data_IF_548163000296
#
_entry.id   IF_548163000296
#
_cell.length_a   1.000
_cell.length_b   1.000
_cell.length_c   1.000
_cell.angle_alpha   90.00
_cell.angle_beta   90.00
_cell.angle_gamma   90.00
#
_symmetry.space_group_name_H-M   'P 1'
#
loop_
_entity.id
_entity.type
_entity.pdbx_description
1 polymer ?
#
# COMPACT_ATOMS: atom_id res chain seq x y z
N UNK A 1 -24.63 15.40 -12.07
CA UNK A 1 -23.70 16.05 -12.74
C UNK A 1 -22.68 14.58 -12.90
N UNK A 2 -21.83 13.66 -13.46
CA UNK A 2 -20.53 12.73 -12.85
C UNK A 2 -19.44 13.92 -12.25
N UNK A 3 -19.03 13.32 -11.30
CA UNK A 3 -17.68 13.62 -11.17
C UNK A 3 -16.91 13.48 -11.82
N UNK A 4 -15.99 14.40 -12.26
CA UNK A 4 -14.78 14.66 -13.46
C UNK A 4 -13.59 13.50 -12.52
N UNK A 5 -13.25 12.42 -13.23
CA UNK A 5 -12.34 11.65 -12.30
C UNK A 5 -11.20 12.46 -12.59
N UNK A 6 -10.38 12.87 -11.64
CA UNK A 6 -9.09 13.78 -11.85
C UNK A 6 -7.96 12.39 -11.51
N UNK A 7 -7.34 12.55 -12.66
CA UNK A 7 -5.99 12.19 -12.79
C UNK A 7 -5.00 12.70 -12.13
N UNK A 8 -4.47 12.04 -11.52
CA UNK A 8 -2.87 12.80 -11.20
C UNK A 8 -1.67 12.08 -12.02
N UNK A 9 -0.71 12.49 -12.36
CA UNK A 9 0.90 11.74 -12.87
C UNK A 9 1.65 11.57 -11.61
N UNK A 10 2.26 10.30 -11.96
CA UNK A 10 3.38 10.22 -11.15
C UNK A 10 4.65 10.31 -11.56
N UNK A 11 5.20 11.46 -11.32
CA UNK A 11 6.82 11.77 -12.17
C UNK A 11 7.94 11.65 -11.45
N UNK A 12 9.10 10.08 -11.63
CA UNK A 12 10.28 10.24 -10.75
C UNK A 12 11.28 9.76 -11.52
N UNK A 13 12.31 10.22 -11.82
CA UNK A 13 13.27 9.73 -12.18
C UNK A 13 14.28 9.01 -11.53
N UNK A 14 14.28 7.80 -12.16
CA UNK A 14 15.15 6.53 -11.59
C UNK A 14 16.40 6.35 -12.55
N UNK A 15 17.05 5.21 -12.29
CA UNK A 15 18.06 5.17 -12.72
C UNK A 15 17.85 3.82 -13.71
N UNK A 16 19.24 3.75 -14.87
CA UNK A 16 18.85 2.73 -15.52
C UNK A 16 19.06 1.41 -15.44
N UNK A 17 19.53 1.53 -14.48
CA UNK A 17 19.68 -0.21 -13.59
C UNK A 17 18.43 -0.26 -12.79
N UNK A 18 17.47 0.65 -12.18
CA UNK A 18 16.34 0.29 -11.46
C UNK A 18 15.42 0.11 -12.72
N UNK A 19 14.89 1.13 -13.48
CA UNK A 19 14.63 0.80 -15.16
C UNK A 19 14.85 -0.67 -15.60
N UNK A 20 16.06 -0.97 -15.70
CA UNK A 20 16.38 -2.43 -16.39
C UNK A 20 15.83 -3.33 -15.41
N UNK A 21 15.49 -3.48 -14.37
CA UNK A 21 15.06 -4.27 -13.26
C UNK A 21 13.64 -4.37 -13.30
N UNK A 22 12.87 -3.45 -13.61
CA UNK A 22 11.39 -3.38 -13.33
C UNK A 22 10.83 -3.75 -14.86
N UNK A 23 11.55 -3.86 -16.05
CA UNK A 23 11.31 -3.85 -16.94
C UNK A 23 11.25 -5.11 -17.10
N UNK A 24 11.98 -5.94 -16.56
CA UNK A 24 12.65 -7.21 -16.63
C UNK A 24 11.69 -8.43 -15.52
N UNK A 25 10.99 -7.20 -14.87
CA UNK A 25 9.60 -8.60 -13.55
C UNK A 25 8.69 -8.40 -14.23
N UNK A 26 8.35 -7.05 -14.41
CA UNK A 26 6.96 -7.15 -15.34
C UNK A 26 6.57 -7.63 -16.64
N UNK A 27 8.37 -8.24 -17.54
CA UNK A 27 8.20 -9.27 -18.36
C UNK A 27 8.10 -10.70 -17.79
N UNK A 28 8.73 -10.97 -16.95
CA UNK A 28 8.25 -12.27 -16.27
C UNK A 28 7.04 -12.68 -15.58
N UNK A 29 6.22 -11.37 -15.39
CA UNK A 29 4.78 -11.52 -14.83
C UNK A 29 3.55 -11.50 -15.86
N UNK A 30 4.24 -11.50 -17.22
CA UNK A 30 3.71 -11.22 -18.00
C UNK A 30 2.72 -9.86 -18.56
N UNK A 31 3.16 -8.86 -17.92
CA UNK A 31 2.58 -7.14 -17.40
C UNK A 31 3.57 -6.41 -18.43
N UNK A 32 3.10 -4.88 -18.24
CA UNK A 32 3.71 -3.72 -18.88
C UNK A 32 4.55 -3.53 -17.57
N UNK A 33 5.65 -2.57 -17.77
CA UNK A 33 6.15 -1.92 -17.01
C UNK A 33 5.25 -0.93 -16.06
N UNK A 34 4.25 -0.06 -16.78
CA UNK A 34 3.84 0.56 -16.10
C UNK A 34 2.66 0.27 -15.32
N UNK A 35 2.16 -1.07 -15.65
CA UNK A 35 1.08 -1.67 -15.09
C UNK A 35 1.86 -2.47 -13.82
N UNK A 36 3.18 -2.76 -13.43
CA UNK A 36 3.58 -3.46 -13.04
C UNK A 36 4.11 -2.34 -11.73
N UNK A 37 4.38 -0.93 -12.36
CA UNK A 37 4.84 -0.48 -10.70
C UNK A 37 4.20 0.16 -10.29
N UNK A 38 2.49 0.51 -10.93
CA UNK A 38 1.04 1.19 -10.34
C UNK A 38 0.58 -0.26 -9.25
N UNK A 39 0.92 -1.68 -9.41
CA UNK A 39 0.74 -2.05 -8.72
C UNK A 39 1.74 -2.38 -7.33
N UNK A 40 3.09 -2.07 -7.46
CA UNK A 40 4.21 -2.45 -6.51
C UNK A 40 3.66 -0.79 -5.85
N UNK A 41 3.35 0.28 -6.51
CA UNK A 41 3.44 1.28 -5.80
C UNK A 41 1.99 1.14 -4.70
N UNK A 42 1.21 0.48 -5.37
CA UNK A 42 -0.27 0.60 -4.75
C UNK A 42 -0.37 -0.16 -3.36
N UNK A 43 0.32 -1.30 -3.43
CA UNK A 43 0.53 -2.41 -3.14
C UNK A 43 1.64 -2.13 -1.69
N UNK A 44 2.51 -1.50 -1.67
CA UNK A 44 3.51 -0.85 -0.92
C UNK A 44 3.06 0.50 -0.14
N UNK A 45 2.13 1.31 -1.17
CA UNK A 45 1.02 2.41 -0.06
C UNK A 45 -0.18 1.97 0.89
N UNK A 46 -0.68 1.15 0.47
CA UNK A 46 -1.74 0.17 1.26
C UNK A 46 -1.33 -0.40 2.29
N UNK A 47 0.18 -1.20 2.25
CA UNK A 47 0.77 -2.09 3.08
C UNK A 47 1.58 -0.62 4.39
N UNK A 48 2.10 0.51 3.81
CA UNK A 48 2.29 1.59 4.58
C UNK A 48 1.25 1.74 5.42
N UNK A 49 -0.36 2.47 5.22
CA UNK A 49 -0.88 2.87 5.79
C UNK A 49 -1.50 2.06 6.50
N UNK A 50 -1.86 0.15 6.30
CA UNK A 50 -2.09 -0.51 7.20
C UNK A 50 -1.55 -0.40 8.41
N UNK A 51 -0.07 -0.79 8.40
CA UNK A 51 0.98 -0.46 9.17
C UNK A 51 1.01 0.80 10.03
N UNK A 52 0.65 1.99 9.76
CA UNK A 52 0.63 3.01 10.17
C UNK A 52 -0.66 2.90 11.39
N UNK A 53 -1.97 3.16 10.65
CA UNK A 53 -3.55 2.76 11.04
C UNK A 53 -3.52 1.41 11.68
N UNK A 54 -2.95 0.29 12.03
CA UNK A 54 -3.21 -0.63 13.07
C UNK A 54 -2.98 -0.19 14.05
N UNK A 55 -3.30 0.22 15.19
CA UNK A 55 -2.85 0.24 16.71
C UNK A 55 -3.05 -1.08 16.85
N UNK A 56 -1.86 -1.72 16.85
CA UNK A 56 -1.05 -2.86 16.96
C UNK A 56 -1.22 -2.98 18.79
N UNK A 57 -1.92 -2.93 19.39
CA UNK A 57 -2.61 -3.11 21.00
C UNK A 57 -1.29 -4.17 21.34
N UNK A 58 -0.97 -4.04 22.54
CA UNK A 58 0.37 -5.45 22.98
C UNK A 58 -1.14 -6.45 23.39
N UNK A 59 -0.70 -7.54 23.88
CA UNK A 59 -2.05 -8.32 24.36
C UNK A 59 -2.17 -8.53 25.12
N UNK A 60 -1.40 -7.42 26.15
CA UNK A 60 -2.04 -7.41 27.38
C UNK A 60 -3.10 -5.55 27.23
N UNK A 61 -2.52 -4.90 26.22
CA UNK A 61 -3.71 -4.21 25.48
C UNK A 61 -5.53 -4.31 25.02
N UNK A 62 -4.89 -5.49 24.19
CA UNK A 62 -6.09 -5.64 23.94
C UNK A 62 -7.08 -6.73 25.13
N UNK A 63 -6.27 -7.41 25.83
CA UNK A 63 -7.40 -7.95 27.43
C UNK A 63 -7.90 -6.39 27.89
N UNK A 64 -7.38 -5.46 27.76
CA UNK A 64 -8.05 -4.54 28.52
C UNK A 64 -9.16 -4.20 27.95
N UNK A 65 -8.91 -3.59 26.84
CA UNK A 65 -9.48 -3.18 25.79
C UNK A 65 -10.61 -4.20 25.58
N UNK A 66 -11.05 -5.21 25.59
CA UNK A 66 -11.86 -6.66 25.56
C UNK A 66 -12.64 -6.70 26.83
N UNK A 67 -11.83 -6.25 28.21
CA UNK A 67 -12.50 -6.29 29.36
C UNK A 67 -13.69 -5.45 29.37
N UNK A 68 -12.96 -3.66 29.18
CA UNK A 68 -13.64 -2.51 28.91
C UNK A 68 -14.84 -2.32 27.84
N UNK A 69 -14.51 -3.44 27.00
CA UNK A 69 -16.00 -3.85 26.03
C UNK A 69 -17.13 -4.44 26.73
N UNK A 70 -16.63 -5.69 27.52
CA UNK A 70 -17.08 -6.63 27.97
C UNK A 70 -17.42 -6.45 29.40
N UNK A 71 -16.96 -5.38 30.09
CA UNK A 71 -18.14 -4.67 30.89
C UNK A 71 -17.31 -3.31 31.17
N UNK A 72 -18.07 -2.34 30.51
CA UNK A 72 -18.42 -1.37 30.13
C UNK A 72 -18.60 -0.39 32.05
N UNK A 73 -17.85 0.41 32.07
CA UNK A 73 -18.40 1.43 33.50
C UNK A 73 -19.68 1.91 33.20
#
# INVERSE_FOLDING_TARGET
MPAAISTARLEARISTDLHSMLKRAAELQGRTMTDFVITAVQDAAQRAIEQAEVIRLSMADQECFAQALLSPP
#
